data_IF_629137157331
#
_entry.id   IF_629137157331
#
_cell.length_a   1.000
_cell.length_b   1.000
_cell.length_c   1.000
_cell.angle_alpha   90.00
_cell.angle_beta   90.00
_cell.angle_gamma   90.00
#
_symmetry.space_group_name_H-M   'P 1'
#
loop_
_entity.id
_entity.type
_entity.pdbx_description
1 polymer ?
#
# COMPACT_ATOMS: atom_id res chain seq x y z
N UNK A 1 7.53 -15.68 1.66
CA UNK A 1 6.94 -14.48 2.35
C UNK A 1 8.12 -13.61 2.66
N UNK A 2 7.44 -12.00 2.58
CA UNK A 2 8.01 -11.18 3.45
C UNK A 2 7.32 -9.86 3.42
N UNK A 3 7.61 -9.50 4.60
CA UNK A 3 6.55 -8.52 5.13
C UNK A 3 7.84 -6.87 5.93
N UNK A 4 6.57 -6.16 5.93
CA UNK A 4 7.28 -4.68 5.67
C UNK A 4 6.30 -4.16 6.97
N UNK A 5 6.83 -3.10 7.24
CA UNK A 5 5.78 -2.67 8.68
C UNK A 5 6.45 -1.37 8.97
N UNK A 6 5.63 0.01 9.13
CA UNK A 6 6.04 1.09 9.64
C UNK A 6 5.98 1.00 11.11
N UNK A 7 7.47 1.91 11.68
CA UNK A 7 7.86 2.33 13.42
C UNK A 7 6.79 3.20 14.02
N UNK A 8 6.37 4.29 12.73
CA UNK A 8 6.25 5.52 13.28
C UNK A 8 4.91 6.04 12.87
N UNK A 9 4.03 6.80 13.04
CA UNK A 9 3.07 7.67 12.33
C UNK A 9 3.41 8.38 11.43
N UNK A 10 2.78 8.73 10.26
CA UNK A 10 3.64 8.80 9.23
C UNK A 10 2.16 9.93 8.66
N UNK A 11 2.27 11.04 8.43
CA UNK A 11 1.52 12.19 7.56
C UNK A 11 1.83 11.66 6.17
N UNK A 12 1.14 11.34 4.96
CA UNK A 12 1.30 10.49 3.73
C UNK A 12 -0.11 11.30 2.57
N UNK A 13 0.89 12.33 1.98
CA UNK A 13 0.12 13.35 1.07
C UNK A 13 -0.68 12.32 -0.11
N UNK A 14 -1.39 13.27 -0.67
CA UNK A 14 -2.12 12.01 -1.93
C UNK A 14 -0.77 11.85 -3.11
N UNK A 15 -1.26 10.69 -3.38
CA UNK A 15 -0.67 9.94 -4.48
C UNK A 15 0.54 9.89 -4.05
N UNK A 16 1.32 9.71 -2.50
CA UNK A 16 2.36 9.40 -2.11
C UNK A 16 2.30 8.03 -1.72
N UNK A 17 3.25 7.32 -1.79
CA UNK A 17 3.56 6.09 -0.53
C UNK A 17 3.46 5.95 0.60
N UNK A 18 3.28 4.75 1.30
CA UNK A 18 2.94 4.91 2.84
C UNK A 18 4.89 4.67 2.86
N UNK A 19 5.97 5.03 3.52
CA UNK A 19 7.39 4.66 4.26
C UNK A 19 7.47 3.59 5.29
N UNK A 20 7.15 2.36 4.62
CA UNK A 20 7.36 1.22 5.51
C UNK A 20 8.95 0.86 5.83
N UNK A 21 9.72 0.98 7.39
CA UNK A 21 10.44 0.87 7.28
C UNK A 21 10.98 0.28 7.94
N UNK A 22 10.97 -0.76 8.32
CA UNK A 22 11.29 -1.67 9.08
C UNK A 22 10.68 -3.30 8.67
N UNK A 23 11.62 -4.45 8.53
CA UNK A 23 11.52 -5.96 7.96
C UNK A 23 10.67 -6.51 8.89
N UNK A 24 10.05 -7.02 8.68
CA UNK A 24 8.93 -7.97 10.24
C UNK A 24 9.65 -9.36 9.57
N UNK A 25 9.35 -9.45 8.34
CA UNK A 25 9.57 -10.82 8.08
C UNK A 25 10.81 -10.82 6.70
N UNK A 26 11.73 -10.97 7.01
CA UNK A 26 12.68 -11.10 5.72
C UNK A 26 12.27 -11.80 4.68
N UNK A 27 12.77 -11.54 3.52
CA UNK A 27 12.53 -12.40 2.32
C UNK A 27 13.89 -13.09 2.24
N UNK A 28 13.85 -14.54 2.29
CA UNK A 28 15.21 -15.81 2.30
C UNK A 28 15.25 -15.94 0.93
N UNK A 29 14.42 -15.72 -0.33
CA UNK A 29 14.52 -15.94 -1.96
C UNK A 29 15.22 -14.62 -2.42
N UNK A 30 15.13 -14.09 -1.91
CA UNK A 30 15.88 -12.52 -2.86
C UNK A 30 14.76 -11.99 -4.07
N UNK A 31 13.92 -13.08 -3.73
CA UNK A 31 12.88 -12.06 -4.50
C UNK A 31 12.11 -10.94 -3.88
N UNK A 32 11.89 -10.49 -2.89
CA UNK A 32 11.60 -9.29 -3.33
C UNK A 32 12.64 -8.21 -1.95
N UNK A 33 13.05 -7.11 -2.60
CA UNK A 33 13.94 -6.26 -2.34
C UNK A 33 12.98 -4.49 -1.73
N UNK A 34 13.27 -4.27 -0.67
CA UNK A 34 12.74 -3.15 -0.32
C UNK A 34 13.87 -2.12 -1.29
N UNK A 35 13.25 -0.80 -1.28
CA UNK A 35 13.80 0.20 -2.52
C UNK A 35 12.97 0.97 -0.66
N UNK A 36 13.96 2.38 -1.22
CA UNK A 36 13.66 3.58 -0.26
C UNK A 36 12.18 3.84 -0.35
N UNK A 37 11.80 4.26 1.06
CA UNK A 37 10.33 5.44 1.06
C UNK A 37 9.24 4.61 0.53
N UNK A 38 9.56 2.82 1.23
CA UNK A 38 8.56 2.04 0.86
C UNK A 38 8.28 1.30 -0.55
N UNK A 39 8.87 1.36 -1.23
CA UNK A 39 8.79 0.81 -2.50
C UNK A 39 9.35 -0.43 -2.63
N UNK A 40 8.67 -1.61 -2.57
CA UNK A 40 9.39 -3.03 -3.14
C UNK A 40 9.84 -3.00 -4.28
N UNK A 41 10.83 -4.15 -4.56
CA UNK A 41 11.36 -4.50 -6.07
C UNK A 41 11.03 -6.02 -5.44
N UNK A 42 9.60 -6.81 -6.45
CA UNK A 42 9.47 -8.06 -6.72
C UNK A 42 9.82 -8.24 -8.23
N UNK A 43 10.69 -9.71 -8.19
CA UNK A 43 11.32 -10.28 -8.73
C UNK A 43 10.71 -11.79 -9.57
N UNK A 44 10.41 -11.62 -11.04
CA UNK A 44 9.93 -13.19 -11.60
C UNK A 44 11.17 -14.42 -11.66
N UNK A 45 11.63 -14.15 -10.31
CA UNK A 45 12.66 -15.39 -9.84
C UNK A 45 11.72 -16.70 -9.96
N UNK A 46 11.79 -17.37 -11.35
CA UNK A 46 11.13 -18.33 -11.90
C UNK A 46 11.62 -19.44 -13.23
N UNK A 47 11.57 -21.00 -13.28
CA UNK A 47 11.69 -21.39 -14.44
C UNK A 47 10.67 -21.64 -15.09
N UNK A 48 8.96 -21.10 -14.55
CA UNK A 48 7.60 -21.07 -15.21
C UNK A 48 8.36 -19.98 -15.89
N UNK A 49 7.32 -19.56 -16.76
CA UNK A 49 6.89 -18.65 -17.81
C UNK A 49 6.61 -17.37 -16.80
N UNK A 50 5.80 -17.03 -15.56
CA UNK A 50 5.63 -16.19 -14.54
C UNK A 50 5.78 -16.58 -13.27
N UNK A 51 5.95 -16.04 -12.26
CA UNK A 51 5.60 -15.93 -10.98
C UNK A 51 4.11 -15.19 -10.59
N UNK A 52 3.53 -15.69 -9.54
CA UNK A 52 2.97 -14.87 -9.03
C UNK A 52 2.85 -14.45 -7.53
N UNK A 53 2.28 -13.64 -7.07
CA UNK A 53 2.29 -12.98 -5.88
C UNK A 53 1.27 -12.62 -5.60
N UNK A 54 0.88 -12.58 -3.87
CA UNK A 54 -0.33 -12.01 -3.11
C UNK A 54 0.29 -11.16 -2.31
N UNK A 55 -0.10 -9.93 -2.70
CA UNK A 55 0.20 -8.64 -1.79
C UNK A 55 -0.90 -8.16 -1.13
N UNK A 56 -0.75 -8.32 0.17
CA UNK A 56 -1.90 -8.07 1.38
C UNK A 56 -1.49 -6.34 1.90
N UNK A 57 -2.23 -5.75 1.64
CA UNK A 57 -2.05 -4.30 2.60
C UNK A 57 -2.90 -4.09 3.82
N UNK A 58 -2.12 -3.62 5.33
CA UNK A 58 -3.38 -3.69 6.25
C UNK A 58 -3.26 -2.26 6.78
N UNK A 59 -3.28 -1.72 7.33
CA UNK A 59 -3.24 -0.31 8.53
C UNK A 59 -4.18 -0.04 8.68
N UNK A 60 -4.03 1.24 10.12
CA UNK A 60 -5.15 2.36 10.28
C UNK A 60 -5.19 3.16 10.35
N UNK A 61 -5.85 4.29 9.25
CA UNK A 61 -5.69 5.75 8.21
C UNK A 61 -7.09 6.56 9.24
N UNK A 62 -6.38 7.68 9.45
CA UNK A 62 -7.37 8.98 9.51
C UNK A 62 -7.18 10.16 8.76
N UNK A 63 -8.37 10.97 8.73
CA UNK A 63 -7.98 12.11 8.59
C UNK A 63 -7.00 13.35 9.76
N UNK A 64 -6.31 13.48 9.65
CA UNK A 64 -5.13 14.22 10.26
C UNK A 64 -6.04 16.12 11.11
N UNK A 65 -5.53 16.09 12.15
CA UNK A 65 -6.21 16.81 12.46
C UNK A 65 -6.15 18.39 12.14
N UNK A 66 -7.21 19.31 11.86
CA UNK A 66 -6.92 20.18 10.71
C UNK A 66 -7.35 20.56 9.12
N UNK A 67 -7.46 18.56 8.74
CA UNK A 67 -7.99 18.17 7.75
C UNK A 67 -9.29 18.21 7.32
N UNK A 68 -10.09 18.19 6.00
CA UNK A 68 -11.27 17.78 6.08
C UNK A 68 -11.61 16.92 5.88
N UNK A 69 -13.11 16.44 6.50
CA UNK A 69 -13.77 14.89 6.74
C UNK A 69 -14.15 14.86 5.50
N UNK A 70 -13.47 13.47 5.03
CA UNK A 70 -13.71 13.23 3.57
C UNK A 70 -13.47 11.63 3.52
N UNK A 71 -14.19 11.04 2.08
CA UNK A 71 -13.72 9.41 2.55
C UNK A 71 -11.72 9.69 1.92
N UNK A 72 -11.01 8.39 2.53
CA UNK A 72 -9.97 8.25 2.14
C UNK A 72 -10.08 6.84 2.09
N UNK A 73 -8.71 6.22 1.30
CA UNK A 73 -8.76 5.59 0.68
C UNK A 73 -7.15 4.99 0.75
N UNK A 74 -6.66 3.58 0.80
CA UNK A 74 -5.34 3.16 0.56
C UNK A 74 -5.13 2.21 -0.51
N UNK A 75 -4.51 2.18 -2.06
CA UNK A 75 -4.63 1.41 -3.00
C UNK A 75 -3.16 0.98 -2.54
N UNK A 76 -2.99 -0.68 -3.73
CA UNK A 76 -1.45 -1.05 -4.06
C UNK A 76 -1.44 -0.76 -5.75
N UNK A 77 -0.01 0.07 -5.47
CA UNK A 77 0.33 -0.03 -7.10
C UNK A 77 1.65 -0.67 -7.42
N UNK A 78 1.27 -1.31 -9.06
CA UNK A 78 2.55 -1.91 -9.54
C UNK A 78 2.93 -1.05 -10.28
N UNK A 79 4.38 -0.54 -10.55
CA UNK A 79 5.05 0.21 -11.27
C UNK A 79 4.44 1.90 -11.17
N UNK A 80 4.14 2.37 -10.26
CA UNK A 80 3.09 3.49 -9.82
C UNK A 80 1.78 3.24 -10.32
N UNK A 81 1.54 2.55 -11.09
CA UNK A 81 -0.03 2.75 -10.86
C UNK A 81 -1.04 2.13 -10.27
N UNK A 82 -1.51 2.68 -9.63
CA UNK A 82 -2.72 1.95 -8.39
C UNK A 82 -3.58 0.72 -9.60
N UNK A 83 -3.50 -0.23 -8.12
CA UNK A 83 -4.63 -1.50 -9.30
C UNK A 83 -6.30 -0.77 -8.50
N UNK A 84 -7.15 -0.57 -9.56
CA UNK A 84 -8.48 -0.76 -9.33
C UNK A 84 -9.21 -1.17 -8.32
N UNK A 85 -9.21 -2.86 -8.30
CA UNK A 85 -9.51 -3.69 -7.11
C UNK A 85 -9.41 -3.60 -6.05
N UNK A 86 -7.73 -2.64 -5.89
CA UNK A 86 -7.03 -3.03 -4.57
C UNK A 86 -7.56 -1.89 -3.93
N UNK A 87 -8.07 -1.09 -4.38
CA UNK A 87 -8.57 0.43 -3.12
C UNK A 87 -9.59 -0.01 -2.38
N UNK A 88 -9.15 0.21 -1.15
CA UNK A 88 -10.08 0.09 0.00
C UNK A 88 -10.50 1.52 0.53
N UNK A 89 -11.71 2.15 1.02
CA UNK A 89 -11.81 3.27 1.24
C UNK A 89 -12.68 2.86 2.65
N UNK A 90 -12.53 4.05 2.76
CA UNK A 90 -12.70 4.62 4.70
C UNK A 90 -13.45 6.04 4.54
N UNK A 91 -14.85 6.02 4.98
CA UNK A 91 -15.07 7.20 5.35
C UNK A 91 -15.57 7.87 7.02
N UNK A 92 -14.28 8.69 7.35
CA UNK A 92 -14.31 8.84 8.97
C UNK A 92 -15.26 9.99 9.11
N UNK A 93 -16.17 9.95 10.66
CA UNK A 93 -16.95 10.75 11.07
C UNK A 93 -16.41 12.20 11.41
N UNK A 94 -14.99 11.89 11.58
CA UNK A 94 -14.25 13.11 12.46
C UNK A 94 -12.67 13.03 12.43
N UNK A 95 -12.00 13.91 12.52
CA UNK A 95 -10.71 13.72 12.31
C UNK A 95 -10.26 12.93 13.44
N UNK A 96 -8.79 12.55 13.21
CA UNK A 96 -8.14 11.70 14.25
C UNK A 96 -9.08 10.42 14.52
N UNK A 97 -9.73 10.30 13.67
CA UNK A 97 -10.59 9.24 13.85
C UNK A 97 -10.22 7.48 12.85
N UNK A 98 -9.46 6.37 13.67
CA UNK A 98 -9.10 5.76 12.71
C UNK A 98 -9.77 4.55 12.25
N UNK A 99 -9.93 3.99 11.15
CA UNK A 99 -10.13 3.11 10.33
C UNK A 99 -9.47 1.89 9.93
N UNK A 100 -9.47 0.72 10.22
CA UNK A 100 -8.66 -0.20 9.49
C UNK A 100 -8.83 -0.44 8.16
N UNK A 101 -8.19 -0.27 7.40
CA UNK A 101 -8.01 -1.13 6.13
C UNK A 101 -7.31 -2.15 5.41
N UNK A 102 -8.15 -3.27 5.09
CA UNK A 102 -7.21 -4.24 4.52
C UNK A 102 -7.44 -4.97 3.59
N UNK A 103 -6.85 -4.64 2.77
CA UNK A 103 -6.86 -4.86 0.86
C UNK A 103 -5.65 -5.76 0.30
N UNK A 104 -5.95 -6.61 -0.51
CA UNK A 104 -4.70 -7.44 -1.39
C UNK A 104 -4.98 -7.60 -2.72
N UNK A 105 -4.01 -7.74 -3.30
CA UNK A 105 -4.35 -7.65 -5.03
C UNK A 105 -3.25 -9.34 -5.06
N UNK A 106 -3.07 -10.01 -6.32
CA UNK A 106 -2.44 -10.68 -7.50
C UNK A 106 -2.15 -10.08 -8.28
N UNK A 107 -1.10 -10.37 -8.37
CA UNK A 107 0.30 -9.40 -9.44
C UNK A 107 0.81 -11.27 -9.94
N UNK A 108 1.01 -11.10 -11.30
CA UNK A 108 1.60 -11.86 -12.35
C UNK A 108 2.80 -10.80 -12.74
N UNK A 109 4.62 -11.54 -12.54
CA UNK A 109 5.34 -11.73 -13.11
C UNK A 109 6.25 -12.22 -14.01
N UNK A 110 6.24 -11.91 -15.25
CA UNK A 110 6.47 -12.59 -15.95
C UNK A 110 8.53 -12.88 -15.46
N UNK A 111 8.94 -14.30 -16.31
CA UNK A 111 10.40 -15.17 -15.72
C UNK A 111 11.42 -13.85 -15.92
N UNK A 112 12.28 -13.60 -15.08
CA UNK A 112 13.52 -12.30 -15.34
C UNK A 112 12.95 -11.04 -15.02
N UNK A 113 11.98 -10.54 -15.52
CA UNK A 113 11.16 -9.67 -14.84
C UNK A 113 10.91 -8.84 -13.40
N UNK A 114 10.87 -7.45 -13.25
CA UNK A 114 10.69 -7.34 -11.84
C UNK A 114 9.41 -6.24 -11.67
N UNK A 115 8.92 -6.03 -11.11
CA UNK A 115 8.11 -5.27 -11.07
C UNK A 115 8.26 -4.03 -9.99
N UNK A 116 7.96 -3.04 -9.48
CA UNK A 116 7.73 -1.96 -8.24
C UNK A 116 6.12 -2.27 -7.70
N UNK A 117 6.48 -2.15 -6.37
CA UNK A 117 5.15 -2.12 -5.44
C UNK A 117 5.37 -1.70 -4.17
N UNK A 118 3.92 -0.66 -4.10
CA UNK A 118 3.88 0.38 -2.95
C UNK A 118 2.77 0.34 -3.01
N UNK A 119 2.23 1.17 -0.97
CA UNK A 119 1.26 0.86 -0.96
C UNK A 119 0.88 2.81 -1.11
N UNK A 120 -0.34 3.03 -1.05
CA UNK A 120 -0.03 4.51 -1.65
C UNK A 120 -1.58 5.40 -1.10
N UNK A 121 -1.84 6.99 -0.59
CA UNK A 121 -3.00 6.96 -0.42
C UNK A 121 -3.59 7.58 -1.83
N UNK A 122 -4.87 7.45 -2.07
CA UNK A 122 -5.41 7.65 -3.48
C UNK A 122 -7.08 8.24 -2.91
N UNK A 123 -7.39 9.09 -3.99
CA UNK A 123 -8.54 9.71 -3.59
C UNK A 123 -9.55 9.02 -3.43
N UNK A 124 -10.28 8.93 -2.21
CA UNK A 124 -11.76 8.12 -2.19
C UNK A 124 -12.83 8.85 -1.88
N UNK A 125 -12.72 9.76 -3.15
CA UNK A 125 -13.78 10.65 -2.98
C UNK A 125 -14.01 10.27 -4.26
N UNK A 126 -13.36 9.60 -5.56
CA UNK A 126 -13.28 10.03 -6.64
C UNK A 126 -14.87 10.12 -7.62
N UNK A 127 -15.88 9.29 -6.88
CA UNK A 127 -16.96 9.23 -7.31
C UNK A 127 -18.33 10.25 -7.10
N UNK A 128 -17.56 11.68 -6.59
CA UNK A 128 -17.72 12.75 -6.11
C UNK A 128 -16.97 13.56 -6.49
N UNK A 129 -17.49 14.36 -7.92
CA UNK A 129 -16.28 15.30 -8.28
C UNK A 129 -16.83 16.57 -7.50
N UNK A 130 -17.64 16.24 -6.96
CA UNK A 130 -18.29 18.26 -6.13
C UNK A 130 -16.87 18.12 -4.96
N UNK A 131 -16.53 17.40 -4.37
CA UNK A 131 -15.83 16.95 -3.05
C UNK A 131 -14.49 16.28 -3.00
N UNK A 132 -13.43 17.35 -2.79
CA UNK A 132 -12.42 17.97 -2.95
C UNK A 132 -11.35 16.86 -1.51
N UNK A 133 -10.79 15.64 -2.15
CA UNK A 133 -9.83 15.18 -0.89
C UNK A 133 -9.50 15.77 -0.33
N UNK A 134 -8.93 15.47 1.78
CA UNK A 134 -7.88 15.93 2.02
C UNK A 134 -6.75 15.96 1.47
N UNK A 135 -5.89 16.83 1.54
CA UNK A 135 -4.42 16.91 1.06
C UNK A 135 -3.48 15.90 1.20
N UNK A 136 -3.84 15.09 2.69
CA UNK A 136 -3.04 13.74 3.40
C UNK A 136 -3.86 13.48 4.87
N UNK A 137 -3.41 12.43 4.66
CA UNK A 137 -3.99 10.99 5.70
C UNK A 137 -3.01 11.09 6.88
N UNK A 138 -3.19 10.52 8.02
CA UNK A 138 -2.45 9.78 9.12
C UNK A 138 -3.04 8.56 8.79
N UNK A 139 -0.99 7.50 8.62
CA UNK A 139 -1.10 6.33 8.88
C UNK A 139 -0.63 5.89 10.06
N UNK A 140 -1.17 5.19 10.85
CA UNK A 140 -0.87 4.57 12.00
C UNK A 140 0.35 3.59 11.84
N UNK A 141 1.60 3.50 12.89
CA UNK A 141 2.50 2.98 13.18
C UNK A 141 1.76 1.31 12.70
N UNK A 142 2.53 0.48 12.35
CA UNK A 142 2.37 -0.97 12.58
C UNK A 142 1.58 -1.12 11.39
N UNK A 143 1.61 -0.27 9.85
CA UNK A 143 0.87 -0.77 8.94
C UNK A 143 1.76 -1.48 8.32
N UNK A 144 1.68 -2.49 7.48
CA UNK A 144 2.03 -3.54 6.53
C UNK A 144 1.78 -3.66 5.56
N UNK A 145 2.78 -4.01 4.77
CA UNK A 145 2.50 -4.65 3.22
C UNK A 145 3.42 -6.01 3.67
N UNK A 146 2.42 -7.32 2.91
CA UNK A 146 3.21 -8.43 3.14
C UNK A 146 2.88 -9.15 1.63
N UNK A 147 3.88 -9.77 1.60
CA UNK A 147 4.16 -10.17 0.11
C UNK A 147 4.45 -11.72 -0.02
N UNK A 148 3.42 -12.60 -0.71
CA UNK A 148 3.62 -13.76 -0.66
C UNK A 148 3.54 -14.64 -2.35
N UNK A 149 4.59 -15.21 -2.07
CA UNK A 149 4.84 -16.42 -3.40
C UNK A 149 3.39 -17.48 -3.47
N UNK A 150 2.72 -17.55 -4.29
CA UNK A 150 1.36 -18.27 -4.60
C UNK A 150 1.43 -19.05 -5.71
N UNK A 151 2.18 -19.11 -6.87
CA UNK A 151 2.17 -19.76 -7.77
C UNK A 151 3.86 -19.65 -8.56
#
# INVERSE_FOLDING_TARGET
>A
MAQYVTTSDNLVALNNTIPFDRVSIPCNTGSVIPIASGVLTIKGNTRNRFARYRVTLQGNIAVPEGGDVTAIALGIAINGAVIPESVAIFTPQAVSEYGHINTEAVITIPCGCCASVSAVYVDGTEDDPATTPTPSITVRREASITVERIA
#
